data_IF_083204736869
#
_entry.id   IF_083204736869
#
_cell.length_a   1.000
_cell.length_b   1.000
_cell.length_c   1.000
_cell.angle_alpha   90.00
_cell.angle_beta   90.00
_cell.angle_gamma   90.00
#
_symmetry.space_group_name_H-M   'P 1'
#
loop_
_entity.id
_entity.type
_entity.pdbx_description
1 polymer ?
#
# COMPACT_ATOMS: atom_id res chain seq x y z
N UNK A 1 -43.80 43.47 36.54
CA UNK A 1 -43.26 43.57 35.82
C UNK A 1 -42.18 42.47 35.56
N UNK A 2 -41.18 43.28 36.62
CA UNK A 2 -39.57 42.16 37.01
C UNK A 2 -39.94 40.82 36.87
N UNK A 3 -40.79 39.93 37.17
CA UNK A 3 -41.03 38.41 36.90
C UNK A 3 -41.33 37.89 35.48
N UNK A 4 -41.92 38.86 35.08
CA UNK A 4 -41.78 38.19 33.32
C UNK A 4 -41.01 39.10 32.16
N UNK A 5 -39.89 39.55 32.89
CA UNK A 5 -38.61 40.04 32.19
C UNK A 5 -37.56 39.07 32.33
N UNK A 6 -37.68 38.57 33.23
CA UNK A 6 -36.35 36.92 34.00
C UNK A 6 -36.89 36.49 32.98
N UNK A 7 -38.24 35.35 32.87
CA UNK A 7 -38.92 34.27 32.17
C UNK A 7 -38.49 34.58 30.71
N UNK A 8 -38.36 35.73 30.29
CA UNK A 8 -38.02 36.05 28.89
C UNK A 8 -36.53 36.05 28.74
N UNK A 9 -35.97 36.50 29.50
CA UNK A 9 -34.31 36.55 29.44
C UNK A 9 -33.65 35.21 29.64
N UNK A 10 -34.75 34.21 30.32
CA UNK A 10 -34.61 32.56 30.36
C UNK A 10 -34.90 31.96 29.02
N UNK A 11 -35.71 32.15 28.54
CA UNK A 11 -36.12 31.35 27.15
C UNK A 11 -34.99 32.07 26.17
N UNK A 12 -35.04 33.15 26.27
CA UNK A 12 -33.97 33.27 25.01
C UNK A 12 -32.40 32.38 25.31
N UNK A 13 -31.64 32.45 26.31
CA UNK A 13 -30.82 32.30 26.72
C UNK A 13 -30.58 30.49 26.21
N UNK A 14 -32.02 29.98 26.34
CA UNK A 14 -32.12 28.62 25.87
C UNK A 14 -32.20 27.92 24.79
N UNK A 15 -32.63 29.24 23.73
CA UNK A 15 -32.58 28.95 22.68
C UNK A 15 -31.11 29.33 21.44
N UNK A 16 -30.47 30.08 22.47
CA UNK A 16 -29.19 30.27 21.81
C UNK A 16 -28.41 29.40 21.80
N UNK A 17 -28.73 28.29 22.88
CA UNK A 17 -27.62 27.00 23.25
C UNK A 17 -28.21 26.04 22.50
N UNK A 18 -29.34 25.80 21.83
CA UNK A 18 -30.12 24.84 20.92
C UNK A 18 -29.49 25.01 19.57
N UNK A 19 -28.39 26.00 19.10
CA UNK A 19 -27.56 26.17 17.74
C UNK A 19 -26.47 25.14 17.79
N UNK A 20 -26.68 24.14 18.90
CA UNK A 20 -25.61 23.26 18.48
C UNK A 20 -24.71 22.86 17.50
N UNK A 21 -23.52 23.11 16.50
CA UNK A 21 -23.20 22.55 16.01
C UNK A 21 -23.54 21.17 15.11
N UNK A 22 -24.75 21.07 14.02
CA UNK A 22 -24.43 20.15 13.72
C UNK A 22 -23.64 20.43 12.35
N UNK A 23 -22.51 20.19 12.82
CA UNK A 23 -20.94 19.54 11.90
C UNK A 23 -21.68 18.71 10.86
N UNK A 24 -22.23 19.07 9.43
CA UNK A 24 -21.91 18.13 8.05
C UNK A 24 -20.70 16.97 8.60
N UNK A 25 -20.95 15.73 8.63
CA UNK A 25 -20.17 14.51 8.45
C UNK A 25 -18.86 15.21 7.43
N UNK A 26 -17.79 15.82 7.65
CA UNK A 26 -16.83 16.04 7.14
C UNK A 26 -16.36 14.93 6.61
N UNK A 27 -16.58 15.07 5.38
CA UNK A 27 -16.07 13.90 3.94
C UNK A 27 -14.61 13.30 4.22
N UNK A 28 -14.67 12.11 4.14
CA UNK A 28 -12.84 11.35 4.69
C UNK A 28 -12.30 11.83 3.26
N UNK A 29 -11.12 12.57 3.50
CA UNK A 29 -10.04 12.93 2.96
C UNK A 29 -8.90 12.04 2.94
N UNK A 30 -8.79 11.11 1.61
CA UNK A 30 -7.81 9.88 1.42
C UNK A 30 -6.51 10.60 0.60
N UNK A 31 -5.24 10.41 0.73
CA UNK A 31 -4.29 10.34 -0.21
C UNK A 31 -3.68 9.06 -0.28
N UNK A 32 -3.30 8.99 -1.49
CA UNK A 32 -2.63 7.70 -2.16
C UNK A 32 -1.48 7.77 -2.31
N UNK A 33 -0.51 6.97 -2.27
CA UNK A 33 0.79 7.33 -3.15
C UNK A 33 1.31 5.99 -3.58
N UNK A 34 1.09 6.26 -4.71
CA UNK A 34 2.06 4.75 -5.80
C UNK A 34 3.83 5.10 -6.21
N UNK A 35 4.39 4.88 -4.38
CA UNK A 35 6.06 4.49 -4.86
C UNK A 35 6.24 3.62 -5.89
N UNK A 36 5.66 3.15 -7.13
CA UNK A 36 6.04 2.48 -8.30
C UNK A 36 5.32 3.04 -8.95
N UNK A 37 5.94 3.35 -10.17
CA UNK A 37 5.68 3.36 -11.45
C UNK A 37 5.53 2.42 -12.62
N UNK A 38 4.28 3.15 -13.99
CA UNK A 38 4.84 1.82 -15.25
C UNK A 38 4.07 1.20 -15.34
N UNK A 39 3.61 -0.10 -14.12
CA UNK A 39 3.06 -0.87 -14.42
C UNK A 39 1.90 -1.14 -14.90
N UNK A 40 0.66 -1.24 -15.97
CA UNK A 40 -0.42 -1.25 -16.22
C UNK A 40 -1.58 -1.28 -15.15
N UNK A 41 -0.75 -2.55 -14.34
CA UNK A 41 -1.64 -2.96 -13.09
C UNK A 41 -1.95 -1.61 -12.40
N UNK A 42 -1.13 -0.63 -11.86
CA UNK A 42 -0.68 0.38 -10.35
C UNK A 42 -1.81 1.53 -11.17
N UNK A 43 -2.26 1.61 -13.18
CA UNK A 43 -3.11 2.40 -13.21
C UNK A 43 -4.48 2.18 -13.23
N UNK A 44 -4.97 0.93 -13.40
CA UNK A 44 -6.00 0.20 -13.28
C UNK A 44 -6.17 0.25 -12.01
N UNK A 45 -5.34 0.28 -10.89
CA UNK A 45 -5.98 0.30 -9.35
C UNK A 45 -5.85 1.75 -8.62
N UNK A 46 -5.00 2.71 -9.60
CA UNK A 46 -5.84 3.66 -8.85
C UNK A 46 -6.87 4.39 -9.42
N UNK A 47 -7.28 3.85 -10.84
CA UNK A 47 -8.82 4.30 -11.65
C UNK A 47 -9.75 3.60 -10.51
N UNK A 48 -9.71 2.50 -10.51
CA UNK A 48 -10.65 1.72 -8.86
C UNK A 48 -10.93 2.36 -7.95
N UNK A 49 -9.59 2.69 -6.61
CA UNK A 49 -9.83 3.78 -6.05
C UNK A 49 -10.07 5.37 -6.03
N UNK A 50 -9.99 5.88 -7.16
CA UNK A 50 -10.67 6.93 -7.73
C UNK A 50 -12.25 6.80 -7.61
N UNK A 51 -12.81 6.07 -8.41
CA UNK A 51 -14.20 5.59 -8.66
C UNK A 51 -14.77 4.87 -7.62
N UNK A 52 -14.14 4.59 -6.63
CA UNK A 52 -14.69 4.12 -5.28
C UNK A 52 -14.98 4.86 -4.26
N UNK A 53 -13.61 6.31 -4.19
CA UNK A 53 -14.08 7.04 -3.47
C UNK A 53 -15.20 7.98 -4.24
N UNK A 54 -15.17 8.24 -4.74
CA UNK A 54 -16.43 8.99 -5.40
C UNK A 54 -17.89 8.48 -5.01
N UNK A 55 -17.87 7.00 -5.20
CA UNK A 55 -19.14 6.26 -4.87
C UNK A 55 -19.58 6.34 -3.65
N UNK A 56 -18.42 6.55 -2.76
CA UNK A 56 -18.12 6.39 -0.98
C UNK A 56 -18.67 7.77 -0.72
N UNK A 57 -18.69 8.95 -1.59
CA UNK A 57 -18.29 10.48 -1.55
C UNK A 57 -16.94 10.86 -0.41
N UNK A 58 -16.00 10.33 -0.60
CA UNK A 58 -14.68 10.22 -0.16
C UNK A 58 -14.16 11.41 -1.22
N UNK A 59 -13.73 12.54 -0.20
CA UNK A 59 -12.18 13.24 -1.24
C UNK A 59 -10.79 12.44 -1.88
N UNK A 60 -10.34 11.72 -2.63
CA UNK A 60 -8.99 11.41 -2.76
C UNK A 60 -8.10 12.00 -3.56
N UNK A 61 -6.79 11.94 -3.58
CA UNK A 61 -5.88 12.62 -3.72
C UNK A 61 -4.65 11.49 -4.18
N UNK A 62 -4.22 11.36 -5.39
CA UNK A 62 -3.74 10.74 -5.85
C UNK A 62 -2.47 10.94 -6.55
N UNK A 63 -1.08 10.52 -6.02
CA UNK A 63 -0.08 10.79 -6.61
C UNK A 63 0.65 9.42 -7.21
N UNK A 64 1.09 9.33 -8.03
CA UNK A 64 1.51 8.47 -9.06
C UNK A 64 2.91 8.53 -9.54
N UNK A 65 4.12 8.40 -8.89
CA UNK A 65 5.48 8.15 -9.23
C UNK A 65 5.42 7.25 -10.44
N UNK A 66 5.93 8.75 -11.37
CA UNK A 66 6.47 7.99 -12.81
C UNK A 66 8.12 7.93 -12.69
N UNK A 67 8.77 8.38 -11.82
CA UNK A 67 10.08 8.87 -11.73
C UNK A 67 10.77 7.95 -11.08
N UNK A 68 12.01 7.01 -10.95
CA UNK A 68 12.60 6.14 -10.34
C UNK A 68 13.38 6.12 -9.34
N UNK A 69 13.10 8.18 -9.00
CA UNK A 69 13.77 8.49 -8.08
C UNK A 69 12.91 7.76 -6.33
N UNK A 70 13.23 7.78 -5.39
CA UNK A 70 12.65 6.83 -4.14
C UNK A 70 12.40 8.47 -3.29
N UNK A 71 13.86 9.03 -3.84
CA UNK A 71 13.24 10.62 -3.07
C UNK A 71 11.75 11.29 -3.36
N UNK A 72 11.24 11.30 -4.88
CA UNK A 72 10.11 12.19 -5.21
C UNK A 72 9.04 11.33 -4.52
N UNK A 73 9.10 9.70 -4.53
CA UNK A 73 8.06 9.02 -3.77
C UNK A 73 7.69 9.66 -2.21
N UNK A 74 8.80 9.62 -1.66
CA UNK A 74 8.78 10.59 0.14
C UNK A 74 7.81 11.88 0.19
N UNK A 75 8.29 12.53 -0.64
CA UNK A 75 8.46 13.75 -0.95
C UNK A 75 6.58 13.88 -0.90
N UNK A 76 6.12 13.03 -2.04
CA UNK A 76 4.55 12.82 -2.10
C UNK A 76 3.53 12.38 -1.04
N UNK A 77 4.01 11.49 -0.18
CA UNK A 77 3.81 11.26 0.80
C UNK A 77 3.56 12.67 2.34
N UNK A 78 4.84 13.19 2.18
CA UNK A 78 4.99 13.93 3.19
C UNK A 78 3.92 15.45 2.60
N UNK A 79 3.94 16.10 1.57
CA UNK A 79 3.07 16.89 0.95
C UNK A 79 1.40 16.25 0.83
N UNK A 80 0.95 15.21 0.86
CA UNK A 80 -0.07 14.62 0.97
C UNK A 80 -0.74 14.66 2.76
N UNK A 81 0.38 14.14 3.51
CA UNK A 81 -0.08 14.15 4.89
C UNK A 81 -0.29 15.91 5.00
N UNK A 82 0.79 16.78 5.04
CA UNK A 82 0.52 18.23 4.99
C UNK A 82 -0.73 18.87 4.76
N UNK A 83 -1.82 18.38 3.61
CA UNK A 83 -2.33 18.60 2.65
C UNK A 83 -4.02 18.83 4.00
N UNK A 84 -3.79 17.72 4.99
CA UNK A 84 -4.73 17.47 5.72
C UNK A 84 -6.08 16.50 5.52
N UNK A 85 -5.06 15.00 4.83
CA UNK A 85 -5.68 13.46 4.68
C UNK A 85 -5.79 13.66 6.32
N UNK A 86 -7.08 12.53 6.09
CA UNK A 86 -7.40 11.54 7.23
C UNK A 86 -6.77 10.00 7.53
N UNK A 87 -6.58 9.83 6.03
CA UNK A 87 -5.98 8.53 5.66
C UNK A 87 -4.89 8.35 5.08
N UNK A 88 -3.30 8.19 4.69
CA UNK A 88 -2.42 7.71 3.57
C UNK A 88 -2.60 6.49 3.53
N UNK A 89 -2.56 5.93 2.15
CA UNK A 89 -2.58 4.63 1.37
C UNK A 89 -1.49 4.59 1.27
N UNK A 90 -1.00 3.72 1.27
CA UNK A 90 1.32 3.87 0.71
C UNK A 90 1.45 2.36 0.27
N UNK A 91 1.78 2.62 -1.15
CA UNK A 91 2.31 1.30 -2.00
C UNK A 91 3.77 1.91 -1.86
N UNK A 92 4.79 1.29 -1.21
CA UNK A 92 5.95 1.97 -0.94
C UNK A 92 7.19 1.33 -1.94
N UNK A 93 7.89 2.21 -2.48
CA UNK A 93 9.08 1.69 -3.53
C UNK A 93 9.49 0.79 -2.56
N UNK A 94 10.41 1.32 -1.74
CA UNK A 94 11.49 0.76 -1.08
C UNK A 94 11.18 0.59 0.31
N UNK A 95 10.65 -0.56 1.47
CA UNK A 95 10.32 -0.49 2.64
C UNK A 95 11.54 -0.06 3.75
N UNK A 96 12.64 0.19 3.53
CA UNK A 96 13.18 0.36 4.56
C UNK A 96 13.52 1.92 4.86
N UNK A 97 12.50 2.44 4.52
CA UNK A 97 12.29 4.40 3.47
C UNK A 97 11.21 4.58 4.35
N UNK A 98 10.82 4.07 5.11
CA UNK A 98 8.50 4.23 5.37
C UNK A 98 8.79 4.56 6.82
N UNK A 99 9.28 4.27 7.71
CA UNK A 99 9.21 4.66 9.14
C UNK A 99 9.35 5.99 9.83
N UNK A 100 9.84 6.90 8.96
CA UNK A 100 9.75 8.42 9.33
C UNK A 100 8.31 8.74 8.33
N UNK A 101 7.94 8.24 7.63
CA UNK A 101 6.91 8.71 6.97
C UNK A 101 5.61 8.29 8.20
N UNK A 102 5.59 6.95 8.01
CA UNK A 102 4.46 6.37 8.98
C UNK A 102 4.38 7.41 10.49
N UNK A 103 5.91 7.73 11.43
CA UNK A 103 5.48 8.57 12.57
C UNK A 103 5.41 10.05 12.05
N UNK A 104 5.89 10.33 10.91
CA UNK A 104 4.95 11.97 10.66
C UNK A 104 3.37 11.74 10.62
N UNK A 105 3.03 10.69 9.80
CA UNK A 105 1.43 10.74 9.63
C UNK A 105 1.05 10.68 11.21
N UNK A 106 1.72 9.64 12.04
CA UNK A 106 1.06 9.59 13.37
C UNK A 106 1.28 11.22 14.24
N UNK A 107 1.90 11.96 14.12
CA UNK A 107 2.46 12.94 14.40
C UNK A 107 1.53 13.93 14.30
N UNK A 108 0.44 13.70 12.82
CA UNK A 108 -0.14 14.68 12.40
C UNK A 108 -1.77 13.53 12.59
N UNK A 109 -1.96 12.79 13.29
CA UNK A 109 -3.40 12.15 13.34
C UNK A 109 -3.50 11.33 12.09
N UNK A 110 -2.82 11.29 11.56
CA UNK A 110 -3.28 10.44 10.29
C UNK A 110 -2.75 9.26 10.18
N UNK A 111 -3.99 8.20 9.75
CA UNK A 111 -4.26 7.21 9.64
C UNK A 111 -3.44 6.33 8.31
N UNK A 112 -2.58 5.04 8.66
CA UNK A 112 -1.71 4.80 7.70
C UNK A 112 -1.79 3.16 7.18
N UNK A 113 -2.41 3.35 5.95
CA UNK A 113 -2.70 1.87 5.18
C UNK A 113 -1.39 1.16 4.15
N UNK A 114 -1.24 0.56 4.29
CA UNK A 114 -0.23 0.00 3.60
C UNK A 114 -0.82 -1.30 2.84
N UNK A 115 -0.54 -1.10 1.46
CA UNK A 115 -1.21 -1.61 0.34
C UNK A 115 -0.17 -2.10 -0.40
N UNK A 116 -0.71 -3.34 -0.51
CA UNK A 116 0.04 -4.56 -1.70
C UNK A 116 1.51 -5.06 -0.79
N UNK A 117 2.14 -3.69 -0.56
CA UNK A 117 3.64 -4.18 -0.16
C UNK A 117 3.44 -3.96 1.50
N UNK A 118 3.57 -4.95 2.44
CA UNK A 118 3.25 -4.61 3.65
C UNK A 118 5.08 -4.01 4.51
N UNK A 119 4.30 -2.53 4.91
CA UNK A 119 5.33 -2.31 5.89
C UNK A 119 5.16 -2.95 7.30
N UNK A 120 6.23 -2.99 7.78
CA UNK A 120 6.63 -3.35 9.17
C UNK A 120 6.85 -2.55 10.17
N UNK A 121 6.65 -1.14 10.06
CA UNK A 121 6.02 -0.92 11.31
C UNK A 121 5.16 -0.90 12.02
N UNK A 122 5.22 -1.17 13.36
CA UNK A 122 3.89 -1.59 14.69
C UNK A 122 3.24 -0.19 14.20
N UNK A 123 3.23 0.89 14.26
CA UNK A 123 2.20 2.30 14.26
C UNK A 123 1.29 2.23 12.61
N UNK A 124 1.50 1.19 11.63
CA UNK A 124 1.28 0.93 10.44
C UNK A 124 -0.65 0.68 10.97
N UNK A 125 -1.59 1.07 10.69
CA UNK A 125 -3.16 1.20 11.03
C UNK A 125 -3.83 -0.19 10.36
N UNK A 126 -3.48 -0.51 9.10
CA UNK A 126 -3.91 -1.32 8.33
C UNK A 126 -2.96 -2.07 7.26
N UNK A 127 -2.81 -3.16 6.81
CA UNK A 127 -1.98 -4.09 5.57
C UNK A 127 -3.30 -4.57 4.42
N UNK A 128 -3.33 -4.20 3.34
CA UNK A 128 -4.69 -5.02 2.54
C UNK A 128 -3.45 -5.35 1.06
N UNK A 129 -3.35 -6.42 1.75
CA UNK A 129 -2.63 -7.28 0.47
C UNK A 129 -3.22 -8.88 0.51
N UNK A 130 -2.09 -9.14 -0.22
CA UNK A 130 -2.37 -11.19 -0.70
C UNK A 130 -1.25 -11.72 0.20
N UNK A 131 -1.93 -13.11 0.98
CA UNK A 131 -0.90 -13.98 0.96
C UNK A 131 0.05 -14.14 -0.02
N UNK A 132 1.38 -13.73 -0.09
CA UNK A 132 1.81 -14.14 -1.11
C UNK A 132 2.98 -14.78 -0.82
N UNK A 133 3.13 -15.13 0.43
CA UNK A 133 3.68 -16.47 0.63
C UNK A 133 2.93 -17.98 0.60
N UNK A 134 1.75 -17.81 0.03
CA UNK A 134 0.91 -18.83 0.10
C UNK A 134 0.54 -18.75 -1.66
N UNK A 135 0.32 -17.69 -2.46
CA UNK A 135 0.69 -17.88 -3.35
C UNK A 135 1.93 -18.40 -4.12
N UNK A 136 3.04 -18.06 -3.49
CA UNK A 136 4.46 -18.84 -3.92
C UNK A 136 4.32 -20.20 -3.85
N UNK A 137 4.09 -20.85 -2.22
CA UNK A 137 3.45 -22.10 -2.62
C UNK A 137 2.88 -23.12 -3.49
N UNK A 138 1.70 -22.19 -4.07
CA UNK A 138 0.87 -22.52 -4.98
C UNK A 138 1.53 -22.82 -5.98
N UNK A 139 2.55 -21.85 -6.41
CA UNK A 139 3.58 -21.83 -7.82
C UNK A 139 4.47 -23.20 -7.52
N UNK A 140 4.96 -23.28 -7.04
CA UNK A 140 6.04 -24.24 -6.37
C UNK A 140 5.48 -25.88 -6.47
N UNK A 141 4.23 -25.56 -6.12
CA UNK A 141 3.94 -26.75 -6.11
C UNK A 141 3.29 -27.27 -7.57
N UNK A 142 2.38 -26.59 -8.12
CA UNK A 142 2.30 -27.00 -9.20
C UNK A 142 3.33 -27.03 -10.18
N UNK A 143 4.39 -26.37 -10.58
CA UNK A 143 5.71 -26.52 -11.03
C UNK A 143 6.25 -28.17 -10.28
N UNK A 144 6.40 -28.81 -9.55
CA UNK A 144 6.96 -29.91 -8.99
C UNK A 144 6.03 -30.94 -9.37
N UNK A 145 4.49 -30.74 -9.16
CA UNK A 145 3.98 -32.28 -9.65
C UNK A 145 4.11 -31.89 -11.43
N UNK A 146 4.57 -31.50 -11.98
CA UNK A 146 4.74 -31.47 -13.73
C UNK A 146 5.94 -31.43 -14.12
N UNK A 147 6.58 -31.10 -13.22
CA UNK A 147 8.00 -31.21 -14.37
C UNK A 147 9.27 -31.57 -13.49
N UNK A 148 9.51 -32.79 -13.02
CA UNK A 148 10.67 -33.94 -12.42
C UNK A 148 12.17 -33.37 -12.67
N UNK A 149 12.46 -33.06 -13.72
CA UNK A 149 13.87 -32.87 -14.58
C UNK A 149 13.74 -31.72 -15.23
N UNK A 150 14.93 -31.58 -15.46
CA UNK A 150 15.95 -30.14 -15.93
C UNK A 150 16.66 -29.29 -15.40
N UNK A 151 16.71 -28.06 -16.05
CA UNK A 151 17.17 -27.03 -15.88
C UNK A 151 16.29 -25.38 -15.63
N UNK A 152 16.46 -25.42 -14.27
CA UNK A 152 15.51 -24.23 -13.75
C UNK A 152 16.07 -23.18 -13.85
N UNK A 153 15.42 -22.08 -14.38
CA UNK A 153 15.60 -20.16 -13.90
C UNK A 153 14.51 -20.31 -12.93
N UNK A 154 15.44 -19.46 -11.85
CA UNK A 154 14.53 -18.72 -10.99
C UNK A 154 14.63 -16.99 -10.91
N UNK A 155 14.07 -16.18 -11.38
CA UNK A 155 14.07 -14.85 -11.95
C UNK A 155 12.79 -14.15 -10.65
N UNK A 156 13.72 -13.88 -9.81
CA UNK A 156 12.57 -13.27 -8.60
C UNK A 156 12.62 -11.92 -8.60
N UNK A 157 11.78 -10.82 -7.98
CA UNK A 157 11.59 -9.90 -8.37
C UNK A 157 12.49 -8.89 -8.08
N UNK A 158 11.92 -7.64 -7.57
CA UNK A 158 13.18 -6.35 -7.15
C UNK A 158 13.26 -7.36 -5.36
N UNK A 159 14.48 -6.95 -5.26
CA UNK A 159 15.26 -7.18 -3.76
C UNK A 159 14.88 -6.42 -2.48
N UNK A 160 14.22 -5.06 -2.58
CA UNK A 160 13.86 -4.18 -1.76
C UNK A 160 11.92 -4.73 -1.69
N UNK A 161 11.92 -5.16 -2.58
CA UNK A 161 10.09 -5.72 -1.98
C UNK A 161 9.86 -6.99 -1.40
N UNK A 162 9.53 -6.79 -0.16
CA UNK A 162 9.05 -8.04 0.52
C UNK A 162 8.56 -8.85 0.08
N UNK A 163 7.62 -8.74 -0.69
CA UNK A 163 6.71 -9.78 -1.60
C UNK A 163 7.67 -11.05 -2.58
N UNK A 164 8.62 -10.27 -2.76
CA UNK A 164 9.36 -10.84 -3.47
C UNK A 164 10.67 -11.80 -2.30
N UNK A 165 10.60 -12.11 -1.71
CA UNK A 165 11.00 -12.96 -0.49
C UNK A 165 10.09 -13.92 -0.28
N UNK A 166 8.62 -13.34 0.01
CA UNK A 166 7.46 -14.30 0.54
C UNK A 166 7.21 -15.67 -1.02
N UNK A 167 6.77 -14.63 -1.61
CA UNK A 167 7.06 -15.69 -3.08
C UNK A 167 7.91 -16.90 -3.35
N UNK A 168 8.99 -16.34 -3.21
CA UNK A 168 10.42 -17.27 -3.31
C UNK A 168 10.20 -17.98 -2.44
N UNK A 169 10.79 -18.06 -1.42
CA UNK A 169 10.49 -18.48 -0.21
C UNK A 169 9.32 -19.63 -0.12
N UNK A 170 8.40 -18.88 -0.55
CA UNK A 170 6.60 -19.86 -0.88
C UNK A 170 7.16 -21.32 -1.55
N UNK A 171 7.35 -20.97 -2.84
CA UNK A 171 8.22 -21.38 -4.46
C UNK A 171 8.76 -22.44 -4.04
N UNK A 172 9.70 -22.04 -2.92
CA UNK A 172 11.50 -22.75 -2.97
C UNK A 172 11.04 -24.07 -1.70
N UNK A 173 9.95 -23.44 -0.82
CA UNK A 173 9.76 -25.31 -0.44
C UNK A 173 9.52 -26.38 -1.31
N UNK A 174 8.86 -26.10 -2.44
CA UNK A 174 8.56 -27.20 -3.18
C UNK A 174 9.29 -27.31 -4.11
N UNK A 175 10.33 -26.59 -4.58
CA UNK A 175 11.63 -26.78 -5.50
C UNK A 175 12.61 -27.35 -5.19
N UNK A 176 13.15 -26.60 -3.45
CA UNK A 176 14.20 -26.93 -3.17
C UNK A 176 14.70 -28.71 -3.18
N UNK A 177 13.48 -28.88 -2.56
CA UNK A 177 13.46 -30.60 -2.66
C UNK A 177 13.80 -31.30 -3.69
N UNK A 178 13.83 -30.94 -4.96
CA UNK A 178 14.23 -31.64 -6.12
C UNK A 178 15.51 -31.11 -6.96
N UNK A 179 16.03 -30.13 -6.15
CA UNK A 179 17.65 -29.71 -7.14
C UNK A 179 18.72 -30.82 -6.51
N UNK A 180 19.42 -31.23 -7.62
CA UNK A 180 20.02 -32.55 -7.44
C UNK A 180 19.67 -33.60 -7.27
N UNK A 181 17.68 -34.18 -7.68
CA UNK A 181 17.34 -35.28 -7.80
C UNK A 181 17.00 -35.31 -9.37
N UNK A 182 17.12 -34.71 -9.98
CA UNK A 182 16.93 -33.97 -11.30
C UNK A 182 16.52 -32.70 -11.62
N UNK A 183 16.37 -31.75 -10.90
CA UNK A 183 16.59 -30.55 -10.78
C UNK A 183 17.45 -29.78 -10.98
N UNK A 184 18.46 -29.06 -11.85
CA UNK A 184 19.55 -27.85 -11.80
C UNK A 184 19.01 -26.51 -11.34
N UNK A 185 18.82 -25.73 -10.86
CA UNK A 185 19.26 -25.05 -10.67
C UNK A 185 20.31 -23.97 -11.57
N UNK A 186 19.86 -23.50 -12.78
CA UNK A 186 21.07 -22.46 -13.80
C UNK A 186 20.87 -20.85 -13.35
N UNK A 187 20.24 -20.55 -12.74
CA UNK A 187 20.19 -19.00 -12.66
C UNK A 187 19.15 -19.06 -11.72
N UNK A 188 19.18 -18.45 -10.64
CA UNK A 188 18.43 -17.62 -9.40
C UNK A 188 18.73 -16.17 -8.63
N UNK A 189 18.58 -15.11 -9.66
CA UNK A 189 19.15 -13.68 -8.88
C UNK A 189 17.33 -13.21 -8.87
N UNK A 190 17.57 -11.67 -8.62
CA UNK A 190 16.83 -10.56 -8.68
C UNK A 190 16.82 -9.97 -10.01
N UNK A 191 15.27 -9.52 -9.94
CA UNK A 191 15.38 -9.27 -11.56
C UNK A 191 14.88 -7.49 -10.43
N UNK A 192 16.09 -6.15 -10.74
CA UNK A 192 15.51 -4.67 -10.28
C UNK A 192 14.55 -4.15 -10.51
N UNK A 193 13.61 -3.55 -10.25
CA UNK A 193 12.94 -2.68 -10.44
C UNK A 193 11.44 -3.68 -11.01
N UNK A 194 11.58 -4.85 -10.86
CA UNK A 194 10.61 -5.38 -11.67
C UNK A 194 10.60 -5.76 -12.79
N UNK A 195 11.92 -5.03 -13.60
CA UNK A 195 11.76 -5.05 -15.05
C UNK A 195 12.50 -6.19 -16.00
N UNK A 196 11.10 -6.10 -17.01
CA UNK A 196 10.79 -7.37 -18.14
C UNK A 196 12.11 -6.88 -18.47
N UNK A 197 12.87 -6.22 -19.43
CA UNK A 197 13.86 -5.99 -20.35
C UNK A 197 14.96 -6.51 -19.15
N UNK A 198 15.54 -6.32 -17.92
CA UNK A 198 16.17 -6.91 -17.10
C UNK A 198 16.06 -8.49 -17.25
N UNK A 199 15.08 -8.79 -16.65
CA UNK A 199 15.21 -9.94 -16.99
C UNK A 199 15.14 -10.63 -18.21
N UNK A 200 14.87 -10.28 -19.53
CA UNK A 200 14.63 -10.73 -20.86
C UNK A 200 16.13 -10.68 -20.71
N UNK A 201 17.20 -9.82 -20.29
CA UNK A 201 18.75 -9.64 -20.86
C UNK A 201 19.37 -10.61 -19.88
N UNK A 202 18.88 -11.25 -18.59
CA UNK A 202 19.23 -12.03 -17.61
C UNK A 202 19.16 -13.47 -18.19
N UNK A 203 18.12 -14.13 -19.20
CA UNK A 203 17.85 -14.90 -19.69
C UNK A 203 18.26 -15.70 -21.18
N UNK A 204 19.21 -14.91 -21.68
CA UNK A 204 20.09 -14.73 -22.99
C UNK A 204 21.56 -15.75 -22.60
#
# INVERSE_FOLDING_TARGET
>A
MLKKIVCIMGAVAIFILAVGCSSEPQKPKLGVSFGVGGATRWVKEKQFMEDRAKELGADITVRFNTTDTPKTWREDCFELIDSGINVLIMIPRDLRQVDDIVDYAKKKNVKVVSYSRAILNPQTDLFIGYDTYKIGQNLGKHLSERVYKGNFIVLKGDKGDFNTHFLYNGANKYIEPMVGTGVNVILNDYVPGWSADTAKEMVK
#
